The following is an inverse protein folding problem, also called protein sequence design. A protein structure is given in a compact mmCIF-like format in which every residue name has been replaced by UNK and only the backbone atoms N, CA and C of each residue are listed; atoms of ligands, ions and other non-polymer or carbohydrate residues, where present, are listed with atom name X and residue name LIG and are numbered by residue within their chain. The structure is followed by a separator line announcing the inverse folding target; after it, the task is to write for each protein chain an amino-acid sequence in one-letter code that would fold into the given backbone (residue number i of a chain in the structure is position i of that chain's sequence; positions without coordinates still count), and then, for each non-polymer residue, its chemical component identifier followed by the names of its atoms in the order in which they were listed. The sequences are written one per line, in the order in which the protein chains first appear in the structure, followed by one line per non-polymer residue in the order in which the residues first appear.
data_IF_056677932653
#
_entry.id   IF_056677932653
#
_cell.length_a   1.000
_cell.length_b   1.000
_cell.length_c   1.000
_cell.angle_alpha   90.00
_cell.angle_beta   90.00
_cell.angle_gamma   90.00
#
_symmetry.space_group_name_H-M   'P 1'
#
loop_
_entity.id
_entity.type
_entity.pdbx_description
1 polymer ?
#
# COMPACT_ATOMS: atom_id res chain seq x y z
N UNK A 1 -55.78 -58.95 13.26
CA UNK A 1 -54.53 -58.91 13.21
C UNK A 1 -54.95 -57.84 11.93
N UNK A 2 -54.52 -56.51 12.15
CA UNK A 2 -54.56 -55.32 11.87
C UNK A 2 -52.93 -54.94 10.89
N UNK A 3 -52.93 -54.75 9.56
CA UNK A 3 -51.75 -54.39 9.15
C UNK A 3 -51.50 -52.85 9.75
N UNK A 4 -49.70 -52.96 9.88
CA UNK A 4 -49.59 -51.78 9.76
C UNK A 4 -48.89 -50.88 8.70
N UNK A 5 -49.47 -49.87 8.26
CA UNK A 5 -48.47 -49.27 7.10
C UNK A 5 -47.46 -48.41 7.50
N UNK A 6 -46.60 -48.44 6.97
CA UNK A 6 -45.52 -47.34 7.53
C UNK A 6 -45.20 -46.54 6.28
N UNK A 7 -45.12 -45.16 6.28
CA UNK A 7 -45.46 -44.27 5.60
C UNK A 7 -44.26 -44.00 5.06
N UNK A 8 -43.32 -44.08 4.25
CA UNK A 8 -41.90 -43.25 4.20
C UNK A 8 -42.11 -41.99 4.00
N UNK A 9 -41.77 -40.88 4.71
CA UNK A 9 -41.81 -39.40 3.41
C UNK A 9 -40.37 -39.65 3.06
N UNK A 10 -40.04 -39.12 1.97
CA UNK A 10 -39.08 -38.81 0.85
C UNK A 10 -39.10 -37.11 1.50
N UNK A 11 -37.77 -36.64 2.65
CA UNK A 11 -37.80 -35.02 2.24
C UNK A 11 -36.79 -34.64 0.68
N UNK A 12 -37.26 -34.40 0.12
CA UNK A 12 -36.34 -33.31 -0.96
C UNK A 12 -35.88 -32.14 -0.86
N UNK A 13 -34.88 -32.09 -0.15
CA UNK A 13 -34.34 -31.45 0.19
C UNK A 13 -33.41 -30.49 -1.19
N UNK A 14 -34.32 -29.46 -1.74
CA UNK A 14 -34.20 -28.80 -2.71
C UNK A 14 -33.18 -27.64 -2.09
N UNK A 15 -31.46 -27.99 -2.26
CA UNK A 15 -30.51 -27.07 -2.04
C UNK A 15 -30.96 -25.57 -2.80
N UNK A 16 -31.19 -24.73 -2.62
CA UNK A 16 -31.11 -23.51 -2.98
C UNK A 16 -29.52 -23.01 -3.22
N UNK A 17 -29.50 -23.14 -4.83
CA UNK A 17 -27.48 -22.61 -4.83
C UNK A 17 -28.24 -21.25 -4.97
N UNK A 18 -27.68 -20.17 -4.02
CA UNK A 18 -27.85 -18.70 -4.00
C UNK A 18 -27.04 -18.18 -5.22
N UNK A 19 -27.52 -18.02 -5.83
CA UNK A 19 -26.53 -16.98 -7.02
C UNK A 19 -26.48 -15.40 -6.43
N UNK A 20 -25.32 -15.41 -5.77
CA UNK A 20 -25.21 -14.11 -5.28
C UNK A 20 -25.37 -12.96 -6.58
N UNK A 21 -26.13 -11.90 -6.63
CA UNK A 21 -26.18 -11.30 -7.62
C UNK A 21 -24.25 -10.92 -8.03
N UNK A 22 -24.07 -11.57 -9.22
CA UNK A 22 -22.73 -10.41 -9.88
C UNK A 22 -23.06 -9.39 -9.84
N UNK A 23 -22.69 -8.48 -8.75
CA UNK A 23 -22.27 -6.78 -9.16
C UNK A 23 -21.66 -6.49 -10.47
N UNK A 24 -22.13 -6.53 -11.91
CA UNK A 24 -21.36 -6.02 -12.92
C UNK A 24 -21.12 -4.53 -12.41
N UNK A 25 -20.52 -4.39 -12.44
CA UNK A 25 -19.46 -2.46 -12.29
C UNK A 25 -20.01 -2.35 -13.89
N UNK A 26 -21.06 -1.43 -14.14
CA UNK A 26 -21.47 -0.58 -15.30
C UNK A 26 -19.97 0.00 -16.02
N UNK A 27 -19.96 0.31 -16.73
CA UNK A 27 -18.54 0.84 -17.09
C UNK A 27 -18.50 2.83 -16.88
N UNK A 28 -19.62 2.99 -16.38
CA UNK A 28 -19.09 4.65 -15.62
C UNK A 28 -19.75 4.93 -14.23
N UNK A 29 -19.25 4.18 -13.73
CA UNK A 29 -19.86 4.15 -12.17
C UNK A 29 -18.53 5.91 -11.50
N UNK A 30 -19.10 6.73 -11.00
CA UNK A 30 -18.41 7.60 -10.25
C UNK A 30 -18.09 7.54 -8.80
N UNK A 31 -16.51 7.68 -8.74
CA UNK A 31 -16.05 6.66 -7.64
C UNK A 31 -16.41 7.85 -6.18
N UNK A 32 -16.74 7.19 -5.00
CA UNK A 32 -17.43 8.12 -4.61
C UNK A 32 -16.96 8.61 -3.32
N UNK A 33 -15.33 8.54 -3.34
CA UNK A 33 -14.41 9.18 -2.81
C UNK A 33 -13.86 10.17 -3.62
N UNK A 34 -13.22 9.66 -4.77
CA UNK A 34 -12.62 10.76 -5.73
C UNK A 34 -13.24 11.85 -6.45
N UNK A 35 -14.75 11.24 -6.88
CA UNK A 35 -15.70 11.64 -8.00
C UNK A 35 -15.83 11.72 -9.05
N UNK A 36 -14.75 11.26 -9.37
CA UNK A 36 -13.71 10.99 -10.79
C UNK A 36 -14.58 9.33 -11.49
N UNK A 37 -14.83 9.01 -12.55
CA UNK A 37 -15.01 8.08 -13.16
C UNK A 37 -13.89 7.28 -13.05
N UNK A 38 -14.49 6.07 -12.57
CA UNK A 38 -13.94 4.87 -12.04
C UNK A 38 -14.41 3.19 -12.84
N UNK A 39 -13.25 2.79 -13.89
CA UNK A 39 -12.77 1.99 -14.86
C UNK A 39 -12.53 0.69 -14.06
N UNK A 40 -13.42 -0.20 -13.90
CA UNK A 40 -12.58 -1.56 -13.52
C UNK A 40 -11.59 -2.28 -14.60
N UNK A 41 -9.92 -2.62 -13.66
CA UNK A 41 -9.44 -3.54 -14.66
C UNK A 41 -9.71 -4.83 -13.94
N UNK A 42 -9.85 -5.87 -15.13
CA UNK A 42 -10.02 -7.16 -15.02
C UNK A 42 -8.72 -7.78 -15.12
N UNK A 43 -8.52 -8.40 -13.52
CA UNK A 43 -7.20 -9.03 -13.69
C UNK A 43 -7.81 -10.46 -13.24
N UNK A 44 -8.05 -11.53 -14.06
CA UNK A 44 -8.14 -13.06 -13.82
C UNK A 44 -7.34 -13.50 -12.11
N UNK A 45 -5.70 -13.44 -13.08
CA UNK A 45 -4.67 -13.95 -12.41
C UNK A 45 -3.45 -12.76 -12.84
N UNK A 46 -2.71 -12.79 -11.41
CA UNK A 46 -1.26 -12.71 -11.84
C UNK A 46 -0.08 -13.58 -12.07
N UNK A 47 0.84 -12.86 -12.55
CA UNK A 47 1.41 -14.13 -12.90
C UNK A 47 2.06 -15.26 -12.07
N UNK A 48 1.85 -16.37 -12.92
CA UNK A 48 2.06 -17.83 -12.24
C UNK A 48 0.85 -17.83 -11.41
N UNK A 49 -0.38 -18.01 -12.11
CA UNK A 49 -1.82 -18.22 -11.32
C UNK A 49 -2.22 -17.75 -9.90
N UNK A 50 -1.22 -16.42 -9.71
CA UNK A 50 -1.53 -16.18 -8.18
C UNK A 50 -2.78 -15.45 -8.15
N UNK A 51 -3.69 -15.08 -7.21
CA UNK A 51 -4.74 -14.64 -6.85
C UNK A 51 -4.42 -13.53 -5.82
N UNK A 52 -3.30 -13.25 -5.25
CA UNK A 52 -3.28 -11.88 -4.48
C UNK A 52 -1.94 -11.67 -4.38
N UNK A 53 -1.63 -10.49 -5.19
CA UNK A 53 -0.58 -9.74 -5.21
C UNK A 53 -0.55 -8.62 -3.84
N UNK A 54 1.23 -9.35 -3.39
CA UNK A 54 1.42 -8.56 -2.00
C UNK A 54 2.87 -7.18 -2.37
N UNK A 55 2.45 -5.90 -2.48
CA UNK A 55 3.58 -5.42 -2.34
C UNK A 55 3.91 -4.55 -0.98
N UNK A 56 4.40 -4.83 -0.25
CA UNK A 56 5.86 -4.04 0.54
C UNK A 56 6.03 -3.10 0.40
N UNK A 57 5.68 -1.79 1.02
CA UNK A 57 5.56 -0.30 0.34
C UNK A 57 6.48 0.34 1.55
N UNK A 58 7.81 1.06 1.85
CA UNK A 58 8.84 0.85 2.77
C UNK A 58 8.47 2.52 2.66
N UNK A 59 8.24 3.32 3.79
CA UNK A 59 8.23 4.90 3.76
C UNK A 59 9.61 5.12 4.33
N UNK A 60 10.17 5.74 3.07
CA UNK A 60 11.82 6.37 3.46
C UNK A 60 11.74 8.08 3.75
N UNK A 61 11.02 8.30 4.40
CA UNK A 61 10.50 9.49 5.10
C UNK A 61 11.51 10.61 5.97
N UNK A 62 11.75 11.56 5.50
CA UNK A 62 12.27 13.00 6.58
C UNK A 62 11.01 13.76 7.21
N UNK A 63 11.22 14.65 7.94
CA UNK A 63 10.31 15.33 8.62
C UNK A 63 11.40 16.62 9.30
N UNK A 64 10.94 18.20 9.28
CA UNK A 64 11.44 19.29 9.72
C UNK A 64 10.99 18.98 11.27
N UNK A 65 12.45 19.48 11.71
CA UNK A 65 11.84 19.59 13.14
C UNK A 65 11.23 20.19 14.04
N UNK A 66 11.01 19.16 14.78
CA UNK A 66 9.38 19.77 15.39
C UNK A 66 8.09 19.30 14.84
N UNK A 67 7.86 18.76 13.65
CA UNK A 67 6.98 18.61 12.71
C UNK A 67 7.04 17.23 12.26
N UNK A 68 7.06 16.56 13.17
CA UNK A 68 7.01 14.96 12.71
C UNK A 68 5.86 14.01 13.45
N UNK A 69 5.33 13.41 13.61
CA UNK A 69 4.59 12.38 14.53
C UNK A 69 4.67 12.10 15.77
N UNK A 70 3.64 12.32 16.59
CA UNK A 70 4.02 11.99 18.12
C UNK A 70 3.22 10.93 18.58
N UNK A 71 4.85 9.80 19.08
CA UNK A 71 4.37 8.64 19.59
C UNK A 71 3.77 8.77 21.11
N UNK A 72 3.61 9.70 21.76
CA UNK A 72 3.02 10.13 22.76
C UNK A 72 2.33 10.64 22.80
N UNK A 73 1.03 10.45 22.79
CA UNK A 73 -0.20 11.20 22.56
C UNK A 73 -0.57 12.38 23.97
N UNK A 74 0.16 11.55 25.45
CA UNK A 74 -0.13 12.35 26.55
C UNK A 74 1.15 13.55 26.10
N UNK A 75 1.69 14.05 24.88
CA UNK A 75 2.64 14.75 24.99
C UNK A 75 2.80 15.25 23.81
N UNK A 76 1.94 15.28 22.94
CA UNK A 76 1.10 16.07 21.70
C UNK A 76 1.27 17.54 21.63
N UNK A 77 1.30 18.02 22.48
CA UNK A 77 1.51 19.78 22.89
C UNK A 77 3.23 19.57 22.89
N UNK A 78 4.28 19.11 23.20
CA UNK A 78 5.50 19.43 23.14
C UNK A 78 6.00 19.69 21.66
N UNK A 79 6.51 20.37 21.40
CA UNK A 79 7.09 20.88 20.19
C UNK A 79 8.59 22.07 20.40
N UNK A 80 9.26 21.13 19.91
CA UNK A 80 9.92 19.86 19.88
C UNK A 80 10.12 18.92 20.68
N UNK A 81 9.43 17.43 20.92
CA UNK A 81 9.38 16.49 21.58
C UNK A 81 10.80 15.61 21.28
N UNK A 82 11.70 16.19 21.95
CA UNK A 82 13.36 15.18 21.51
C UNK A 82 13.22 14.10 21.67
N UNK A 83 12.54 13.46 22.35
CA UNK A 83 12.18 11.67 22.06
C UNK A 83 11.40 11.53 21.07
N UNK A 84 10.61 12.15 20.83
CA UNK A 84 9.88 11.94 19.17
C UNK A 84 10.92 12.00 18.00
N UNK A 85 11.32 12.85 17.98
CA UNK A 85 12.51 13.46 16.94
C UNK A 85 13.73 12.36 17.00
N UNK A 86 14.02 11.84 18.46
CA UNK A 86 15.38 10.39 18.54
C UNK A 86 14.82 9.44 18.14
N UNK A 87 13.54 9.09 18.14
CA UNK A 87 13.32 7.70 17.60
C UNK A 87 12.84 7.76 16.51
N UNK A 88 12.50 8.89 15.45
CA UNK A 88 12.58 8.97 14.13
C UNK A 88 13.35 8.67 13.55
N UNK A 89 14.84 9.40 14.25
CA UNK A 89 16.18 9.71 13.79
C UNK A 89 16.64 7.99 13.88
N UNK A 90 16.38 7.27 15.16
CA UNK A 90 16.48 5.97 15.03
C UNK A 90 16.10 5.32 13.94
N UNK A 91 14.82 5.08 13.66
CA UNK A 91 14.11 4.65 12.39
C UNK A 91 14.96 4.79 11.08
N UNK A 92 15.60 6.19 10.63
CA UNK A 92 16.53 6.80 9.92
C UNK A 92 17.89 5.94 9.92
N UNK A 93 18.30 6.32 10.38
CA UNK A 93 19.80 5.51 11.26
C UNK A 93 19.75 4.02 11.33
N UNK A 94 18.76 3.51 11.75
CA UNK A 94 19.23 1.83 12.06
C UNK A 94 18.23 1.24 11.45
N UNK A 95 16.93 1.22 11.32
CA UNK A 95 15.58 1.23 10.42
C UNK A 95 15.56 0.77 8.93
N UNK A 96 16.05 1.65 8.41
CA UNK A 96 16.11 1.78 7.32
C UNK A 96 17.17 1.10 6.71
N UNK A 97 18.83 0.97 7.05
CA UNK A 97 19.27 -0.51 6.70
C UNK A 97 18.54 -1.77 6.70
N UNK A 98 18.38 -2.07 8.27
CA UNK A 98 18.00 -3.06 8.88
C UNK A 98 16.45 -3.79 8.03
N UNK A 99 15.48 -2.89 7.41
CA UNK A 99 14.90 -3.16 6.60
C UNK A 99 14.70 -3.62 5.45
N UNK A 100 15.95 -3.07 4.48
CA UNK A 100 16.79 -2.95 3.15
C UNK A 100 17.91 -4.39 3.43
N UNK A 101 18.34 -4.91 4.58
CA UNK A 101 19.14 -5.92 4.62
C UNK A 101 18.19 -7.13 4.65
N UNK A 102 17.06 -7.22 5.71
CA UNK A 102 15.49 -8.26 5.83
C UNK A 102 15.40 -8.28 4.24
N UNK A 103 14.75 -7.75 3.03
CA UNK A 103 14.27 -8.12 2.74
C UNK A 103 15.31 -8.25 1.25
N UNK A 104 16.68 -8.31 1.04
CA UNK A 104 17.38 -8.58 0.57
C UNK A 104 17.81 -9.95 0.90
N UNK A 105 18.07 -10.22 2.70
CA UNK A 105 18.11 -11.72 2.70
C UNK A 105 17.06 -12.37 2.61
N UNK A 106 15.75 -12.14 2.61
CA UNK A 106 14.59 -13.04 2.66
C UNK A 106 14.25 -13.07 0.82
N UNK A 107 15.13 -11.89 -0.30
CA UNK A 107 15.07 -12.32 -1.43
C UNK A 107 13.94 -11.87 -1.84
N UNK A 108 13.17 -11.05 -1.23
CA UNK A 108 11.52 -10.92 -1.61
C UNK A 108 11.27 -9.33 -2.47
N UNK A 109 11.46 -8.46 -3.46
CA UNK A 109 10.69 -7.43 -3.62
C UNK A 109 10.15 -6.15 -2.76
N UNK A 110 10.89 -5.11 -2.92
CA UNK A 110 10.43 -3.72 -1.88
C UNK A 110 9.95 -2.50 -2.68
N UNK A 111 9.14 -1.89 -2.74
CA UNK A 111 9.25 -0.70 -3.31
C UNK A 111 9.28 0.51 -2.30
N UNK A 112 10.00 1.28 -2.35
CA UNK A 112 10.44 2.39 -1.77
C UNK A 112 9.82 3.72 -1.99
N UNK A 113 8.28 4.42 -1.07
CA UNK A 113 8.09 5.17 -0.67
C UNK A 113 8.69 6.55 -0.40
N UNK A 114 9.32 7.51 -1.47
CA UNK A 114 10.59 8.04 -0.69
C UNK A 114 10.04 9.61 -0.86
N UNK A 115 10.16 10.23 0.62
CA UNK A 115 10.17 11.54 0.48
C UNK A 115 11.30 12.24 -0.72
N UNK A 116 11.48 13.05 -1.47
CA UNK A 116 12.56 14.11 -1.84
C UNK A 116 13.83 13.96 -1.71
N UNK A 117 13.36 15.22 -0.14
CA UNK A 117 14.51 16.00 0.36
C UNK A 117 15.47 14.56 1.15
N UNK A 118 14.96 13.12 1.28
CA UNK A 118 15.48 12.13 2.23
C UNK A 118 17.11 12.20 1.35
N UNK A 119 17.17 11.61 0.28
CA UNK A 119 18.48 11.18 -0.11
C UNK A 119 19.51 12.66 -0.07
N UNK A 120 19.27 13.60 -0.20
CA UNK A 120 19.77 15.29 -0.26
C UNK A 120 20.43 15.09 1.62
N UNK A 121 19.10 15.15 2.42
CA UNK A 121 19.25 15.36 4.01
C UNK A 121 19.82 13.90 4.54
N UNK A 122 19.77 12.99 4.23
CA UNK A 122 20.57 11.35 4.50
C UNK A 122 21.29 10.81 3.76
N UNK A 123 22.35 11.30 2.78
CA UNK A 123 22.85 10.76 1.75
C UNK A 123 23.68 9.46 2.25
N UNK A 124 24.79 9.45 3.33
CA UNK A 124 24.85 8.32 3.40
C UNK A 124 23.93 6.72 3.99
N UNK A 125 22.95 6.84 4.89
CA UNK A 125 21.68 5.99 4.64
C UNK A 125 21.34 6.26 2.98
N UNK A 126 21.29 6.60 2.46
CA UNK A 126 20.59 6.37 1.10
C UNK A 126 20.97 5.93 0.45
N UNK A 127 22.77 5.81 0.65
CA UNK A 127 23.40 5.78 -0.65
C UNK A 127 23.86 4.09 0.01
N UNK A 128 23.54 3.58 1.07
CA UNK A 128 23.97 2.20 1.78
C UNK A 128 22.76 1.57 1.55
N UNK A 129 21.54 1.97 1.86
CA UNK A 129 19.94 1.06 1.51
C UNK A 129 20.12 1.38 -0.10
N UNK A 130 20.09 2.01 -0.90
CA UNK A 130 20.02 1.78 -2.53
C UNK A 130 21.21 0.54 -2.42
N UNK A 131 21.79 0.85 -2.64
CA UNK A 131 22.57 -0.16 -2.86
C UNK A 131 22.14 -1.45 -2.48
N UNK A 132 22.05 -2.00 -1.32
CA UNK A 132 21.19 -2.99 -0.79
C UNK A 132 20.08 -3.41 -1.69
N UNK A 133 19.11 -2.20 -2.34
CA UNK A 133 17.92 -2.79 -2.94
C UNK A 133 18.05 -2.05 -4.13
N UNK A 134 18.90 -2.10 -4.96
CA UNK A 134 19.12 -1.31 -6.24
C UNK A 134 17.90 -1.17 -7.26
N UNK A 135 17.29 -2.26 -7.14
CA UNK A 135 15.97 -2.47 -8.24
C UNK A 135 14.93 -2.29 -7.56
N UNK A 136 14.87 -1.94 -6.57
CA UNK A 136 13.35 -1.62 -5.96
C UNK A 136 13.02 -0.23 -6.55
N UNK A 137 11.50 -0.06 -6.83
CA UNK A 137 10.95 0.96 -7.70
C UNK A 137 10.97 1.87 -6.32
N UNK A 138 10.54 3.27 -7.15
CA UNK A 138 10.49 4.53 -6.15
C UNK A 138 8.84 4.96 -6.57
N UNK A 139 8.14 5.40 -5.70
CA UNK A 139 6.93 5.87 -5.71
C UNK A 139 7.42 7.17 -4.86
N UNK A 140 6.86 8.49 -5.59
CA UNK A 140 6.98 9.79 -4.99
C UNK A 140 6.11 9.76 -3.78
N UNK A 141 6.95 10.56 -2.46
CA UNK A 141 6.02 10.78 -1.70
C UNK A 141 6.13 12.21 -1.15
N UNK A 142 5.97 13.12 -1.93
CA UNK A 142 6.42 14.83 -1.54
C UNK A 142 7.63 15.18 -1.44
N UNK A 143 7.85 16.28 -0.55
CA UNK A 143 8.87 16.66 -0.48
C UNK A 143 9.77 16.16 1.03
N UNK A 144 8.99 16.53 2.05
CA UNK A 144 9.17 15.68 3.32
C UNK A 144 7.98 15.14 3.92
N UNK A 145 7.93 14.53 5.08
CA UNK A 145 6.22 14.41 5.15
C UNK A 145 5.80 15.01 6.32
N UNK A 146 6.42 16.38 6.66
CA UNK A 146 5.65 17.13 7.82
C UNK A 146 4.27 17.43 7.41
N UNK A 147 3.24 18.31 7.82
CA UNK A 147 2.24 18.41 7.96
C UNK A 147 1.82 19.32 6.98
N UNK A 148 2.74 20.08 6.81
CA UNK A 148 2.30 21.28 5.78
C UNK A 148 2.99 21.43 4.27
N UNK A 149 2.84 20.04 4.12
CA UNK A 149 3.62 19.68 2.39
C UNK A 149 2.64 19.73 1.13
N UNK A 150 1.71 19.39 1.48
CA UNK A 150 0.51 19.54 0.55
C UNK A 150 -0.42 20.48 0.84
N UNK A 151 -0.70 21.65 -0.31
CA UNK A 151 -2.15 22.59 -0.21
C UNK A 151 -2.98 21.62 -0.36
N UNK A 152 -3.93 21.70 0.61
CA UNK A 152 -5.47 21.31 0.55
C UNK A 152 -5.94 21.89 -0.14
N UNK A 153 -5.54 22.20 -1.17
CA UNK A 153 -6.68 23.48 -2.10
C UNK A 153 -6.67 22.52 -2.84
N UNK A 154 -7.78 23.42 -3.49
CA UNK A 154 -8.83 22.94 -5.03
C UNK A 154 -7.92 23.59 -6.40
N UNK A 155 -6.79 24.23 -5.77
CA UNK A 155 -5.94 24.36 -7.10
C UNK A 155 -4.77 23.73 -7.71
N UNK A 156 -5.67 22.55 -8.77
CA UNK A 156 -4.68 21.79 -9.38
C UNK A 156 -3.62 21.98 -9.78
N UNK A 157 -3.88 23.32 -10.44
CA UNK A 157 -2.05 23.74 -11.13
C UNK A 157 -1.13 23.89 -9.92
N UNK A 158 -1.16 24.28 -8.41
CA UNK A 158 -0.46 24.06 -7.67
C UNK A 158 -0.06 22.94 -7.22
N UNK A 159 -0.80 22.05 -7.03
CA UNK A 159 -0.61 20.45 -6.63
C UNK A 159 0.32 19.90 -7.97
N UNK A 160 -0.01 20.04 -9.21
CA UNK A 160 0.57 19.60 -10.46
C UNK A 160 2.32 20.12 -10.01
N UNK A 161 2.40 21.32 -9.70
CA UNK A 161 3.51 21.96 -9.92
C UNK A 161 4.34 21.48 -8.71
N UNK A 162 3.95 21.16 -7.43
CA UNK A 162 4.43 20.65 -6.39
C UNK A 162 4.77 19.08 -6.82
N UNK A 163 4.03 18.53 -7.34
CA UNK A 163 4.17 17.02 -7.67
C UNK A 163 5.43 16.76 -8.59
N UNK A 164 5.69 17.98 -9.83
CA UNK A 164 6.50 17.48 -10.70
C UNK A 164 8.01 18.38 -10.04
N UNK A 165 7.81 18.98 -8.89
CA UNK A 165 9.02 19.42 -8.39
C UNK A 165 9.67 18.28 -7.30
N UNK A 166 8.91 17.15 -6.91
CA UNK A 166 9.01 16.23 -6.27
C UNK A 166 9.68 15.33 -6.90
N UNK A 167 8.72 15.33 -7.92
CA UNK A 167 9.35 14.08 -8.84
C UNK A 167 10.70 14.83 -9.33
N UNK A 168 11.41 15.85 -9.93
CA UNK A 168 12.43 16.40 -10.94
C UNK A 168 13.61 16.31 -9.92
N UNK A 169 13.03 16.34 -8.14
CA UNK A 169 14.20 16.50 -7.17
C UNK A 169 14.37 15.00 -6.71
N UNK A 170 13.69 13.95 -7.11
CA UNK A 170 13.94 12.77 -7.10
C UNK A 170 14.74 12.11 -7.94
N UNK A 171 14.67 12.02 -9.16
CA UNK A 171 15.24 11.97 -10.18
C UNK A 171 16.95 12.38 -10.33
N UNK A 172 16.64 13.40 -10.17
CA UNK A 172 18.18 14.48 -9.75
C UNK A 172 18.64 14.04 -8.85
N UNK A 173 18.28 13.58 -7.60
CA UNK A 173 19.64 12.65 -6.33
C UNK A 173 19.67 11.36 -6.59
N UNK A 174 18.36 10.80 -7.53
CA UNK A 174 18.48 9.05 -7.70
C UNK A 174 19.12 8.75 -8.88
N UNK A 175 18.89 9.43 -10.15
CA UNK A 175 18.79 8.99 -11.37
C UNK A 175 17.27 8.27 -11.98
N UNK A 176 16.29 8.04 -11.02
CA UNK A 176 14.90 7.52 -11.28
C UNK A 176 14.13 8.36 -11.38
N UNK A 177 13.40 8.92 -12.18
CA UNK A 177 12.10 9.42 -12.65
C UNK A 177 10.87 8.88 -11.80
N UNK A 178 10.37 8.78 -10.98
CA UNK A 178 9.11 7.96 -10.22
C UNK A 178 7.55 7.97 -11.38
N UNK A 179 7.23 6.76 -11.59
CA UNK A 179 5.81 6.93 -11.98
C UNK A 179 4.54 6.96 -11.28
N UNK A 180 5.30 6.04 -9.89
CA UNK A 180 4.30 6.17 -8.98
C UNK A 180 3.95 7.16 -7.79
N UNK A 181 2.79 7.95 -7.66
CA UNK A 181 2.42 8.92 -5.97
C UNK A 181 1.79 8.30 -4.88
N UNK A 182 2.10 8.55 -3.91
CA UNK A 182 1.87 8.27 -2.64
C UNK A 182 1.53 9.89 -2.13
N UNK A 183 0.45 10.29 -1.35
CA UNK A 183 0.53 11.41 -0.49
C UNK A 183 1.44 11.61 0.77
N UNK A 184 1.95 12.30 1.04
CA UNK A 184 2.90 12.26 2.90
C UNK A 184 1.51 12.79 3.56
N UNK A 185 1.76 11.32 4.20
CA UNK A 185 0.54 11.02 5.77
C UNK A 185 -0.54 10.96 4.79
N UNK A 186 -0.81 10.10 3.54
CA UNK A 186 -2.16 9.78 3.02
C UNK A 186 -3.18 11.23 2.52
N UNK A 187 -2.43 11.84 2.92
CA UNK A 187 -3.47 13.39 2.47
C UNK A 187 -3.61 13.65 1.03
N UNK A 188 -4.27 12.91 0.45
CA UNK A 188 -4.74 12.93 -0.92
C UNK A 188 -6.27 14.34 -0.70
N UNK A 189 -6.51 15.10 -1.66
CA UNK A 189 -7.81 15.66 -1.99
C UNK A 189 -7.95 15.48 -3.36
N UNK A 190 -9.75 15.87 -3.84
CA UNK A 190 -9.74 15.50 -4.88
C UNK A 190 -9.28 15.49 -6.54
N UNK A 191 -8.53 16.46 -5.92
CA UNK A 191 -7.72 17.51 -7.36
C UNK A 191 -6.14 16.44 -7.12
N UNK A 192 -6.04 15.84 -5.91
CA UNK A 192 -4.74 15.64 -6.23
C UNK A 192 -4.54 14.57 -7.37
N UNK A 193 -5.41 14.18 -7.83
CA UNK A 193 -5.58 12.54 -8.70
C UNK A 193 -5.45 13.15 -9.80
N UNK A 194 -6.39 14.37 -10.83
CA UNK A 194 -5.95 14.60 -11.51
C UNK A 194 -4.53 15.67 -12.29
N UNK A 195 -3.97 16.53 -10.75
CA UNK A 195 -2.68 16.92 -10.57
C UNK A 195 -1.95 15.72 -10.63
N UNK A 196 -1.86 14.91 -10.42
CA UNK A 196 -1.00 13.47 -10.91
C UNK A 196 -0.43 13.62 -11.76
N UNK A 197 -2.17 12.56 -12.20
CA UNK A 197 -1.46 12.50 -13.93
C UNK A 197 -1.62 13.93 -14.62
N UNK A 198 -1.55 14.83 -14.28
CA UNK A 198 -1.08 15.94 -15.49
C UNK A 198 0.59 15.99 -15.47
N UNK A 199 1.00 15.81 -13.93
CA UNK A 199 2.65 15.61 -13.72
C UNK A 199 3.19 14.48 -14.20
N UNK A 200 2.54 13.36 -14.99
CA UNK A 200 3.06 12.22 -15.28
C UNK A 200 3.10 10.77 -14.21
N UNK A 201 2.33 11.10 -13.58
CA UNK A 201 2.26 10.03 -12.50
C UNK A 201 1.25 9.04 -13.58
N UNK A 202 1.56 7.67 -13.03
CA UNK A 202 0.66 6.37 -14.27
C UNK A 202 -0.02 5.59 -12.78
N UNK A 203 0.17 5.59 -11.73
CA UNK A 203 -0.51 5.16 -10.82
C UNK A 203 -0.21 5.88 -9.15
N UNK A 204 -1.07 5.64 -8.67
CA UNK A 204 -0.98 6.14 -7.24
C UNK A 204 -1.47 4.99 -5.52
N UNK A 205 -1.04 5.18 -4.72
CA UNK A 205 -1.31 4.34 -3.69
C UNK A 205 -2.51 4.76 -3.00
N UNK A 206 -3.07 6.33 -3.36
CA UNK A 206 -3.89 7.01 -2.59
C UNK A 206 -5.39 5.96 -2.38
N UNK A 207 -5.77 5.09 -3.02
CA UNK A 207 -6.64 4.66 -3.05
C UNK A 207 -6.99 3.55 -1.93
N UNK A 208 -7.88 3.44 -0.90
CA UNK A 208 -8.05 2.64 0.16
C UNK A 208 -9.43 1.62 0.33
N UNK A 209 -10.05 1.92 -0.52
CA UNK A 209 -11.56 1.72 -0.75
C UNK A 209 -11.78 0.24 -1.46
N UNK A 210 -10.99 -0.66 -1.49
CA UNK A 210 -10.64 -1.39 -2.94
C UNK A 210 -9.61 -2.38 -2.38
N UNK A 211 -10.31 -4.00 -2.61
CA UNK A 211 -8.91 -5.12 -3.10
C UNK A 211 -8.32 -5.45 -4.07
N UNK A 212 -9.40 -4.63 -5.01
CA UNK A 212 -8.56 -4.90 -6.63
C UNK A 212 -8.12 -3.14 -7.43
N UNK A 213 -7.03 -3.67 -8.58
CA UNK A 213 -6.99 -2.56 -9.22
C UNK A 213 -7.89 -2.15 -10.21
N UNK A 214 -7.72 -0.40 -10.28
CA UNK A 214 -9.06 0.30 -11.37
C UNK A 214 -8.31 1.43 -11.43
N UNK A 215 -8.99 1.90 -12.44
CA UNK A 215 -8.76 3.23 -13.31
C UNK A 215 -9.49 4.01 -12.97
N UNK A 216 -8.92 5.29 -12.38
CA UNK A 216 -9.45 6.44 -12.46
C UNK A 216 -9.62 7.60 -13.88
N UNK A 217 -10.44 7.55 -14.10
CA UNK A 217 -10.36 8.60 -15.66
C UNK A 217 -10.73 10.10 -15.18
N UNK A 218 -9.25 10.57 -14.62
CA UNK A 218 -9.17 12.22 -14.69
C UNK A 218 -9.30 12.85 -16.01
N UNK A 219 -9.74 14.44 -15.78
CA UNK A 219 -9.76 15.38 -16.49
C UNK A 219 -8.10 15.34 -17.21
N UNK A 220 -7.02 14.77 -16.37
CA UNK A 220 -6.01 15.26 -17.25
C UNK A 220 -5.27 14.19 -17.57
N UNK A 221 -5.89 12.70 -17.13
CA UNK A 221 -5.43 11.55 -17.85
C UNK A 221 -5.91 10.39 -17.29
N UNK A 222 -5.95 9.09 -17.32
CA UNK A 222 -6.30 7.91 -16.65
C UNK A 222 -4.75 7.50 -15.46
N UNK A 223 -5.49 7.64 -14.23
CA UNK A 223 -4.94 7.26 -13.75
C UNK A 223 -4.93 5.40 -12.69
N UNK A 224 -3.87 4.71 -12.38
CA UNK A 224 -4.44 3.67 -11.94
C UNK A 224 -3.82 3.25 -10.44
N UNK A 225 -5.21 2.91 -9.37
CA UNK A 225 -4.91 2.70 -8.33
C UNK A 225 -4.95 1.66 -7.89
N UNK A 226 -3.50 1.68 -7.13
CA UNK A 226 -3.03 0.40 -6.22
C UNK A 226 -3.31 0.54 -4.98
N UNK A 227 -4.38 -0.54 -4.82
CA UNK A 227 -5.10 -0.34 -3.19
C UNK A 227 -4.15 -0.57 -1.97
N UNK A 228 -4.24 0.65 -1.33
CA UNK A 228 -3.55 0.22 0.26
C UNK A 228 -4.10 0.80 1.30
N UNK A 229 -4.70 -0.12 1.61
CA UNK A 229 -6.05 -0.36 2.85
C UNK A 229 -5.36 0.22 4.45
N UNK A 230 -6.26 0.57 4.95
CA UNK A 230 -5.97 1.54 6.03
C UNK A 230 -5.35 0.48 7.15
N UNK A 231 -5.68 -0.71 7.52
CA UNK A 231 -5.37 -1.70 8.45
C UNK A 231 -3.87 -2.18 7.90
N UNK A 232 -3.60 -2.18 6.87
CA UNK A 232 -1.98 -2.41 6.31
C UNK A 232 -1.12 -1.76 6.05
N UNK A 233 -1.16 -0.48 6.93
CA UNK A 233 -0.18 0.56 7.43
C UNK A 233 0.22 0.88 9.02
N UNK A 234 1.00 -0.24 8.89
CA UNK A 234 2.56 0.06 10.13
C UNK A 234 1.74 0.93 11.20
N UNK A 235 2.66 2.22 10.73
CA UNK A 235 2.68 3.72 11.55
C UNK A 235 1.03 4.13 12.01
N UNK A 236 -0.10 4.18 11.15
CA UNK A 236 -1.39 3.86 11.89
C UNK A 236 -1.96 3.21 12.77
N UNK A 237 -1.43 1.80 12.63
CA UNK A 237 -1.70 1.00 13.60
C UNK A 237 -1.20 1.43 14.93
N UNK A 238 0.02 1.88 14.81
CA UNK A 238 1.12 2.05 15.82
C UNK A 238 0.49 3.00 17.24
N UNK A 239 0.45 4.22 15.88
CA UNK A 239 0.29 5.54 16.85
C UNK A 239 -1.13 5.51 16.91
N UNK A 240 -2.23 5.22 16.11
CA UNK A 240 -3.42 5.75 16.79
C UNK A 240 -4.11 4.58 17.20
N UNK A 241 -3.81 3.37 16.97
CA UNK A 241 -4.28 1.63 17.74
C UNK A 241 -3.63 1.33 18.63
N UNK A 242 -2.52 1.74 18.88
CA UNK A 242 -1.50 0.96 19.89
C UNK A 242 -0.84 -0.40 19.83
N UNK A 243 -1.34 -0.60 18.41
CA UNK A 243 -0.91 -1.61 18.00
C UNK A 243 0.86 -2.09 17.90
N UNK A 244 1.45 -2.99 18.41
CA UNK A 244 2.24 -3.71 18.42
C UNK A 244 2.86 -4.32 17.34
N UNK A 245 4.20 -4.54 16.74
CA UNK A 245 4.57 -5.05 15.68
C UNK A 245 4.15 -6.75 15.69
N UNK A 246 4.01 -7.50 16.81
CA UNK A 246 3.27 -8.63 16.60
C UNK A 246 1.62 -8.84 16.46
N UNK A 247 1.09 -7.91 16.79
CA UNK A 247 -0.08 -7.43 16.57
C UNK A 247 -0.41 -7.21 14.78
N UNK A 248 0.51 -6.12 14.35
CA UNK A 248 0.62 -5.95 12.91
C UNK A 248 0.92 -7.75 12.02
N UNK A 249 1.73 -8.07 12.41
CA UNK A 249 2.65 -9.28 12.10
C UNK A 249 1.09 -10.44 12.00
N UNK A 250 -0.01 -10.60 12.76
CA UNK A 250 -0.96 -11.71 12.75
C UNK A 250 -2.06 -10.43 12.31
N UNK A 251 -1.99 -9.49 12.23
CA UNK A 251 -3.02 -8.68 10.92
C UNK A 251 -3.13 -9.10 10.06
N UNK A 252 -1.77 -9.13 9.35
CA UNK A 252 -1.32 -9.11 7.83
C UNK A 252 -1.23 -10.14 7.26
N UNK A 253 -0.88 -11.26 8.26
CA UNK A 253 -1.20 -12.78 7.94
C UNK A 253 -2.61 -12.99 7.79
N UNK A 254 -3.33 -12.65 9.01
CA UNK A 254 -5.34 -13.33 8.72
C UNK A 254 -5.38 -12.30 7.63
N UNK A 255 -5.20 -11.38 6.92
CA UNK A 255 -5.48 -10.38 5.98
C UNK A 255 -5.53 -11.16 4.76
N UNK A 256 -4.30 -11.49 4.48
CA UNK A 256 -3.99 -12.01 3.04
C UNK A 256 -4.10 -13.43 3.15
N UNK A 257 -4.47 -14.53 4.43
CA UNK A 257 -4.99 -15.56 4.50
C UNK A 257 -6.24 -15.45 4.02
N UNK A 258 -6.72 -14.66 4.42
CA UNK A 258 -8.69 -14.38 3.99
C UNK A 258 -8.91 -14.28 2.68
N UNK A 259 -8.06 -13.09 2.21
CA UNK A 259 -7.84 -13.34 0.52
C UNK A 259 -7.54 -14.07 -0.28
N UNK A 260 -6.76 -15.21 0.06
CA UNK A 260 -6.69 -16.37 -0.57
C UNK A 260 -7.51 -17.36 -0.12
N UNK A 261 -8.37 -17.71 1.39
CA UNK A 261 -9.30 -18.30 1.20
C UNK A 261 -10.49 -18.12 0.59
N UNK A 262 -11.03 -16.28 0.41
CA UNK A 262 -12.13 -16.35 -0.68
C UNK A 262 -11.60 -16.44 -2.08
N UNK A 263 -10.34 -16.17 -2.97
CA UNK A 263 -9.94 -16.46 -4.30
C UNK A 263 -10.17 -18.37 -4.36
N UNK A 264 -9.95 -18.96 -3.46
CA UNK A 264 -10.15 -20.37 -4.19
C UNK A 264 -12.03 -20.82 -3.15
N UNK A 265 -12.44 -20.08 -2.47
CA UNK A 265 -13.48 -20.01 -2.44
C UNK A 265 -14.35 -19.94 -3.64
N UNK A 266 -13.99 -19.12 -4.69
CA UNK A 266 -14.66 -18.67 -6.17
C UNK A 266 -13.14 -18.39 -6.78
N UNK A 267 -12.57 -19.33 -7.71
CA UNK A 267 -11.93 -18.89 -8.48
C UNK A 267 -12.42 -17.73 -9.75
N UNK A 268 -13.28 -17.76 -10.00
CA UNK A 268 -13.53 -16.80 -10.81
C UNK A 268 -13.58 -15.37 -10.48
N UNK A 269 -13.07 -15.24 -8.88
CA UNK A 269 -13.14 -13.71 -8.87
C UNK A 269 -11.96 -13.21 -9.26
N UNK A 270 -12.38 -11.62 -9.56
CA UNK A 270 -10.72 -10.56 -9.43
C UNK A 270 -9.78 -10.76 -8.89
N UNK A 271 -8.65 -11.50 -9.27
CA UNK A 271 -7.48 -10.75 -8.86
C UNK A 271 -6.95 -9.44 -7.86
N UNK A 272 -6.78 -10.30 -6.45
CA UNK A 272 -6.70 -9.25 -5.09
C UNK A 272 -5.12 -8.35 -5.60
N UNK A 273 -5.05 -6.91 -5.15
CA UNK A 273 -3.82 -6.19 -4.69
C UNK A 273 -3.86 -5.48 -3.45
N UNK A 274 -2.62 -5.93 -2.49
CA UNK A 274 -2.25 -5.45 -1.20
C UNK A 274 -1.20 -4.47 -1.03
N UNK A 275 -1.31 -3.45 -1.13
CA UNK A 275 0.18 -3.09 -0.62
C UNK A 275 0.35 -2.78 1.17
N UNK A 276 1.21 -3.38 1.47
CA UNK A 276 1.32 -3.13 2.99
C UNK A 276 2.61 -1.85 3.36
N UNK A 277 2.17 -1.15 4.30
CA UNK A 277 3.20 0.16 4.32
C UNK A 277 3.92 -0.02 5.71
N UNK A 278 5.42 -0.12 5.85
CA UNK A 278 6.01 -0.13 6.69
C UNK A 278 7.09 1.01 6.88
N UNK A 279 7.03 1.32 8.06
CA UNK A 279 7.59 2.82 8.57
C UNK A 279 9.10 2.11 9.20
N UNK A 280 10.30 2.54 9.23
CA UNK A 280 11.20 2.09 9.72
C UNK A 280 12.00 2.15 11.34
N UNK A 281 10.96 3.35 12.06
CA UNK A 281 10.61 3.33 13.21
C UNK A 281 9.86 2.66 13.83
N UNK A 282 8.90 1.70 13.04
CA UNK A 282 7.97 0.80 13.84
C UNK A 282 8.29 -0.45 13.44
N UNK A 283 8.65 -0.62 12.27
CA UNK A 283 9.31 -2.53 11.83
C UNK A 283 10.48 -2.44 11.53
N UNK A 284 11.37 -1.19 11.54
CA UNK A 284 12.74 -1.35 10.99
C UNK A 284 13.31 -1.54 12.53
N UNK A 285 12.72 -1.30 13.83
CA UNK A 285 13.35 -1.88 15.40
C UNK A 285 13.58 -3.35 15.36
N UNK A 286 14.21 -4.19 16.51
CA UNK A 286 14.59 -5.25 16.49
C UNK A 286 13.30 -6.05 16.38
N UNK A 287 12.45 -5.75 16.92
CA UNK A 287 11.12 -6.48 17.11
C UNK A 287 10.46 -6.68 16.05
N UNK A 288 10.17 -5.43 15.64
CA UNK A 288 9.61 -5.29 14.43
C UNK A 288 10.07 -5.89 13.18
N UNK A 289 11.86 -6.10 13.05
CA UNK A 289 12.09 -6.88 11.90
C UNK A 289 11.98 -8.42 12.26
N UNK A 290 12.24 -8.72 13.75
CA UNK A 290 11.64 -10.08 13.87
C UNK A 290 10.20 -10.65 13.30
N UNK A 291 9.48 -9.66 13.55
CA UNK A 291 8.14 -9.95 12.94
C UNK A 291 7.33 -10.04 11.79
N UNK A 292 8.69 -8.61 10.79
CA UNK A 292 8.37 -8.12 9.59
C UNK A 292 9.06 -10.25 9.15
N UNK A 293 10.67 -10.72 9.38
CA UNK A 293 11.09 -11.54 8.82
C UNK A 293 9.44 -13.11 8.64
N UNK A 294 8.89 -13.26 9.82
CA UNK A 294 7.98 -13.92 10.25
C UNK A 294 6.82 -14.13 8.86
N UNK A 295 6.61 -12.93 9.12
CA UNK A 295 5.60 -12.39 7.62
C UNK A 295 6.19 -12.97 6.35
N UNK A 296 6.67 -12.23 6.43
CA UNK A 296 7.72 -12.61 4.82
C UNK A 296 7.90 -14.05 4.38
N UNK A 297 7.89 -15.06 5.74
CA UNK A 297 8.50 -16.66 5.71
C UNK A 297 7.17 -17.05 5.65
N UNK A 298 6.07 -16.79 6.32
CA UNK A 298 4.38 -17.44 6.57
C UNK A 298 4.12 -16.84 4.95
N UNK A 299 4.29 -15.80 4.17
CA UNK A 299 3.24 -15.44 2.79
C UNK A 299 4.72 -16.26 1.83
N UNK A 300 5.50 -16.73 2.39
CA UNK A 300 6.53 -17.86 0.82
C UNK A 300 5.73 -18.80 0.90
N UNK A 301 4.75 -19.20 2.00
CA UNK A 301 4.07 -20.99 2.02
C UNK A 301 2.70 -20.41 1.24
N UNK A 302 2.39 -19.29 0.91
CA UNK A 302 0.77 -19.46 0.45
C UNK A 302 0.93 -19.33 -0.80
N UNK A 303 -0.06 -20.22 -1.57
CA UNK A 303 0.03 -21.26 -2.39
C UNK A 303 -0.50 -19.71 -3.95
N UNK A 304 -1.38 -19.13 -3.77
CA UNK A 304 -2.15 -17.94 -4.56
C UNK A 304 -1.78 -16.97 -4.17
N UNK A 305 0.03 -16.71 -3.36
CA UNK A 305 0.62 -15.13 -2.80
C UNK A 305 1.41 -15.10 -3.87
N UNK A 306 1.78 -13.89 -4.17
CA UNK A 306 2.38 -13.35 -5.02
C UNK A 306 3.00 -11.86 -5.18
N UNK A 307 3.98 -12.12 -3.92
CA UNK A 307 4.63 -11.29 -3.07
C UNK A 307 5.71 -10.72 -4.39
N UNK A 308 5.89 -9.42 -4.58
CA UNK A 308 5.81 -8.42 -5.41
C UNK A 308 6.12 -6.99 -5.76
N UNK A 309 6.75 -5.76 -6.24
CA UNK A 309 6.91 -4.80 -6.33
C UNK A 309 5.64 -3.70 -7.17
N UNK A 310 5.64 -2.47 -6.94
CA UNK A 310 4.24 -1.67 -7.40
C UNK A 310 4.39 -1.63 -8.89
N UNK A 311 5.93 -1.94 -9.55
CA UNK A 311 6.08 -1.74 -11.21
C UNK A 311 6.03 -2.86 -12.02
N UNK A 312 5.96 -4.19 -11.05
CA UNK A 312 5.40 -5.03 -11.52
C UNK A 312 4.48 -5.74 -11.39
N UNK A 313 3.86 -5.32 -10.88
CA UNK A 313 1.70 -5.24 -10.88
C UNK A 313 1.38 -4.03 -11.89
N UNK A 314 2.28 -2.77 -11.71
CA UNK A 314 1.74 -1.95 -13.26
C UNK A 314 2.31 -3.02 -14.06
N UNK A 315 3.22 -3.36 -14.53
CA UNK A 315 3.80 -4.27 -15.55
C UNK A 315 2.41 -5.35 -16.09
N UNK A 316 2.02 -6.03 -14.88
CA UNK A 316 1.33 -7.06 -15.36
C UNK A 316 -0.65 -6.57 -15.71
N UNK A 317 -0.76 -5.59 -15.48
CA UNK A 317 -1.72 -4.70 -15.37
C UNK A 317 -1.78 -4.08 -16.77
N UNK A 318 -0.50 -4.13 -17.34
CA UNK A 318 -0.29 -3.50 -18.54
C UNK A 318 -0.17 -4.57 -19.54
N UNK A 319 -0.22 -5.53 -19.47
CA UNK A 319 0.04 -6.95 -20.35
C UNK A 319 -1.71 -7.72 -20.34
N UNK A 320 -1.97 -7.03 -19.76
CA UNK A 320 -3.61 -7.71 -19.62
C UNK A 320 -4.68 -6.48 -20.13
N UNK A 321 -4.22 -5.74 -20.77
CA UNK A 321 -4.88 -4.63 -21.76
C UNK A 321 -4.20 -4.21 -22.52
#
# INVERSE_FOLDING_TARGET
MRPIYVSATVLLVLGFVALSPRVSLSADVTDWVTGIPRQPIHVAEWPGGKKVAVCFVFDVEVWGFGNGPNFRSDMAGRKPDLVDESFREYGIEWGVPRIGALFKEEGIPLTIVLNALFPSQRPEVWKEFRATVPKAPIVAHGMNNSTDQLPLSADIAAQEAYIRRTLDLIEKDTGVRPRGWSSPSVYANRETFPASAAAGITYTLDGMDSDVVARLMTKSGPLVMIPYPVPTVDMGQYLTRNKEPQDMERLWIDYISELQREAEADPSREATVVAIGVHPFVMGTPSGAASMRRVLQNLKQQKLVWMTDTDAVMAAVNANH
#
